data_IF_614373201134
#
_entry.id   IF_614373201134
#
_cell.length_a   1.000
_cell.length_b   1.000
_cell.length_c   1.000
_cell.angle_alpha   90.00
_cell.angle_beta   90.00
_cell.angle_gamma   90.00
#
_symmetry.space_group_name_H-M   'P 1'
#
loop_
_entity.id
_entity.type
_entity.pdbx_description
1 polymer ?
#
# COMPACT_ATOMS: atom_id res chain seq x y z
N UNK A 1 24.03 1.91 -20.80
CA UNK A 1 22.56 2.81 -20.49
C UNK A 1 23.01 3.93 -19.85
N UNK A 2 21.88 5.09 -20.62
CA UNK A 2 22.17 6.83 -20.33
C UNK A 2 21.79 6.70 -18.90
N UNK A 3 23.04 7.69 -17.94
CA UNK A 3 23.04 7.89 -16.83
C UNK A 3 22.45 8.33 -16.08
N UNK A 4 21.19 9.56 -17.00
CA UNK A 4 20.06 10.26 -16.71
C UNK A 4 18.63 9.10 -16.22
N UNK A 5 18.82 7.86 -17.06
CA UNK A 5 17.77 6.97 -16.79
C UNK A 5 18.07 6.48 -15.28
N UNK A 6 19.18 5.93 -15.35
CA UNK A 6 19.51 5.42 -13.53
C UNK A 6 19.09 6.27 -12.85
N UNK A 7 19.61 7.53 -12.48
CA UNK A 7 18.83 8.47 -11.84
C UNK A 7 17.32 8.64 -11.50
N UNK A 8 16.73 8.89 -12.52
CA UNK A 8 15.45 8.65 -12.53
C UNK A 8 14.68 7.31 -11.86
N UNK A 9 15.04 5.95 -12.60
CA UNK A 9 15.22 4.83 -11.50
C UNK A 9 15.23 5.01 -9.91
N UNK A 10 16.41 5.51 -9.80
CA UNK A 10 16.26 5.34 -8.19
C UNK A 10 15.59 6.12 -7.60
N UNK A 11 15.23 7.40 -8.07
CA UNK A 11 14.47 8.28 -7.41
C UNK A 11 13.13 7.55 -7.52
N UNK A 12 12.03 6.90 -8.23
CA UNK A 12 11.38 6.34 -8.51
C UNK A 12 11.48 5.70 -6.98
N UNK A 13 12.48 4.68 -7.71
CA UNK A 13 12.13 3.44 -6.38
C UNK A 13 12.57 4.36 -4.42
N UNK A 14 13.25 5.09 -4.34
CA UNK A 14 12.88 6.08 -3.49
C UNK A 14 11.83 6.51 -2.76
N UNK A 15 10.96 7.04 -4.10
CA UNK A 15 9.49 7.51 -3.80
C UNK A 15 8.63 7.05 -3.15
N UNK A 16 8.61 5.41 -4.09
CA UNK A 16 7.94 4.20 -3.60
C UNK A 16 8.10 3.89 -2.30
N UNK A 17 9.15 3.74 -1.48
CA UNK A 17 9.28 2.85 -0.28
C UNK A 17 9.19 3.86 0.49
N UNK A 18 9.28 5.71 0.25
CA UNK A 18 9.18 6.50 1.07
C UNK A 18 7.77 6.51 1.36
N UNK A 19 6.90 6.47 0.55
CA UNK A 19 5.37 6.46 0.37
C UNK A 19 5.00 5.44 0.94
N UNK A 20 5.27 4.15 0.97
CA UNK A 20 4.86 3.20 1.46
C UNK A 20 5.13 3.01 3.07
N UNK A 21 6.56 3.67 3.77
CA UNK A 21 6.67 3.59 5.06
C UNK A 21 5.78 4.89 5.70
N UNK A 22 5.29 5.91 4.71
CA UNK A 22 4.61 6.29 5.58
C UNK A 22 2.83 5.72 5.29
N UNK A 23 2.31 5.12 4.53
CA UNK A 23 1.10 4.31 4.04
C UNK A 23 1.23 3.40 5.61
N UNK A 24 2.47 2.52 5.51
CA UNK A 24 2.33 1.85 7.04
C UNK A 24 2.58 2.38 8.31
N UNK A 25 2.80 4.06 8.38
CA UNK A 25 2.95 4.80 9.55
C UNK A 25 1.36 4.99 10.00
N UNK A 26 0.79 5.32 8.61
CA UNK A 26 -0.35 5.96 9.26
C UNK A 26 -1.05 4.62 9.44
N UNK A 27 -1.26 3.81 8.71
CA UNK A 27 -2.40 2.70 9.08
C UNK A 27 -1.88 2.50 10.52
N UNK A 28 -0.31 1.98 10.95
CA UNK A 28 0.12 2.00 12.56
C UNK A 28 -0.99 2.37 13.38
N UNK A 29 -0.99 3.99 12.85
CA UNK A 29 -1.55 5.08 14.15
C UNK A 29 -2.71 4.62 14.13
N UNK A 30 -3.81 4.02 13.25
CA UNK A 30 -5.02 4.13 13.41
C UNK A 30 -5.54 2.86 13.53
N UNK A 31 -5.14 1.83 13.69
CA UNK A 31 -4.71 0.62 14.08
C UNK A 31 -4.74 0.54 15.94
N UNK A 32 -3.73 1.36 16.26
CA UNK A 32 -3.05 1.86 17.68
C UNK A 32 -4.40 2.41 18.20
N UNK A 33 -4.91 3.71 17.56
CA UNK A 33 -6.28 4.12 18.20
C UNK A 33 -7.56 3.42 18.49
N UNK A 34 -7.82 2.41 17.14
CA UNK A 34 -8.81 1.57 16.89
C UNK A 34 -8.47 0.52 18.29
N UNK A 35 -7.10 0.24 18.57
CA UNK A 35 -6.92 -0.97 19.68
C UNK A 35 -7.29 -0.28 20.99
N UNK A 36 -6.98 0.78 21.11
CA UNK A 36 -7.03 1.28 22.39
C UNK A 36 -8.75 1.92 22.87
N UNK A 37 -9.29 2.08 22.07
CA UNK A 37 -10.72 2.96 21.91
C UNK A 37 -11.75 1.54 22.33
N UNK A 38 -12.06 2.39 24.12
CA UNK A 38 -12.58 1.45 25.04
C UNK A 38 -14.03 1.21 24.18
N UNK A 39 -14.93 2.46 23.95
CA UNK A 39 -16.32 2.26 23.29
C UNK A 39 -16.25 2.06 22.14
N UNK A 40 -15.02 1.50 21.03
CA UNK A 40 -15.29 0.63 19.66
C UNK A 40 -14.97 -0.63 20.42
N UNK A 41 -14.42 -1.06 21.26
CA UNK A 41 -14.43 -2.57 21.48
C UNK A 41 -15.60 -2.89 22.47
N UNK A 42 -16.54 -1.67 23.21
CA UNK A 42 -17.43 -2.52 23.94
C UNK A 42 -18.51 -2.34 23.06
N UNK A 43 -18.83 -1.68 21.71
CA UNK A 43 -19.66 -1.58 20.70
C UNK A 43 -19.74 -2.81 20.22
N UNK A 44 -18.76 -2.92 19.91
CA UNK A 44 -18.31 -4.60 18.96
C UNK A 44 -18.85 -5.72 19.51
N UNK A 45 -18.47 -5.73 21.03
CA UNK A 45 -19.00 -6.82 21.90
C UNK A 45 -20.28 -6.92 21.99
N UNK A 46 -20.77 -5.88 22.10
CA UNK A 46 -22.79 -5.41 22.34
C UNK A 46 -23.46 -6.39 21.06
N UNK A 47 -22.67 -5.64 19.97
CA UNK A 47 -22.89 -6.31 18.62
C UNK A 47 -22.85 -7.61 18.41
N UNK A 48 -21.69 -8.27 18.76
CA UNK A 48 -21.06 -9.72 18.94
C UNK A 48 -21.43 -10.35 20.41
N UNK A 49 -21.95 -10.93 20.59
CA UNK A 49 -22.55 -11.16 21.98
C UNK A 49 -21.53 -12.68 22.66
N UNK A 50 -21.44 -13.15 21.43
CA UNK A 50 -20.67 -14.51 21.50
C UNK A 50 -19.11 -14.60 21.33
N UNK A 51 -18.57 -12.77 21.23
CA UNK A 51 -17.33 -12.90 20.64
C UNK A 51 -16.34 -11.78 21.99
N UNK A 52 -15.33 -11.85 22.04
CA UNK A 52 -14.30 -12.20 23.20
C UNK A 52 -13.68 -10.44 22.92
N UNK A 53 -13.11 -10.50 23.38
CA UNK A 53 -11.67 -8.80 23.64
C UNK A 53 -10.42 -9.29 22.22
N UNK A 54 -10.42 -10.37 22.70
CA UNK A 54 -9.34 -11.32 21.80
C UNK A 54 -9.84 -11.13 20.07
N UNK A 55 -10.93 -11.59 19.91
CA UNK A 55 -11.14 -11.51 19.17
C UNK A 55 -11.62 -9.68 18.08
N UNK A 56 -12.06 -8.70 18.84
CA UNK A 56 -11.88 -7.93 18.53
C UNK A 56 -10.51 -6.93 17.93
N UNK A 57 -9.18 -7.47 18.91
CA UNK A 57 -8.06 -7.29 18.67
C UNK A 57 -7.56 -7.87 17.57
N UNK A 58 -7.74 -9.47 17.35
CA UNK A 58 -7.83 -9.64 15.87
C UNK A 58 -7.94 -8.97 14.65
N UNK A 59 -9.18 -8.97 14.31
CA UNK A 59 -9.93 -7.89 13.42
C UNK A 59 -9.49 -6.69 13.36
N UNK A 60 -8.86 -6.23 14.61
CA UNK A 60 -8.25 -4.42 14.49
C UNK A 60 -6.59 -4.82 13.80
N UNK A 61 -5.89 -5.79 14.06
CA UNK A 61 -4.71 -6.33 13.37
C UNK A 61 -4.86 -6.74 11.95
N UNK A 62 -6.13 -7.93 11.97
CA UNK A 62 -6.44 -7.96 10.41
C UNK A 62 -6.63 -7.01 9.02
N UNK A 63 -7.49 -6.36 9.71
CA UNK A 63 -7.78 -4.79 8.92
C UNK A 63 -6.42 -3.91 8.58
N UNK A 64 -5.51 -4.03 10.13
CA UNK A 64 -4.33 -3.20 9.55
C UNK A 64 -3.26 -3.87 8.15
N UNK A 65 -3.23 -5.54 8.51
CA UNK A 65 -2.44 -6.28 7.58
C UNK A 65 -3.24 -6.01 5.99
N UNK A 66 -4.43 -6.31 5.50
CA UNK A 66 -5.13 -5.65 4.71
C UNK A 66 -4.62 -4.24 3.83
N UNK A 67 -5.06 -3.23 4.66
CA UNK A 67 -4.70 -2.00 4.97
C UNK A 67 -2.78 -1.76 4.40
N UNK A 68 -2.04 -2.51 4.46
CA UNK A 68 -0.54 -2.44 4.07
C UNK A 68 -0.26 -3.54 3.15
N UNK A 69 -0.60 -4.58 2.71
CA UNK A 69 -0.21 -5.58 2.52
C UNK A 69 -0.30 -5.54 0.88
N UNK A 70 -0.78 -4.64 -0.30
CA UNK A 70 -0.44 -4.09 -1.58
C UNK A 70 0.52 -3.29 -1.57
N UNK A 71 0.66 -2.04 -0.85
CA UNK A 71 2.17 -1.05 -1.07
C UNK A 71 2.88 -1.70 -0.57
N UNK A 72 3.03 -2.80 0.28
CA UNK A 72 4.02 -3.68 0.82
C UNK A 72 4.32 -4.40 -0.87
N UNK A 73 3.76 -5.05 -0.89
CA UNK A 73 3.64 -6.28 -1.99
C UNK A 73 4.60 -5.86 -3.34
N UNK A 74 4.06 -4.83 -3.93
CA UNK A 74 4.45 -3.58 -4.82
C UNK A 74 5.50 -2.96 -4.87
N UNK A 75 6.25 -2.35 -3.49
CA UNK A 75 7.16 -1.89 -3.46
C UNK A 75 8.46 -3.16 -3.58
N UNK A 76 8.15 -4.34 -2.93
CA UNK A 76 9.26 -4.92 -2.14
C UNK A 76 9.43 -5.63 -3.39
N UNK A 77 8.53 -6.08 -4.80
CA UNK A 77 8.58 -6.97 -5.97
C UNK A 77 9.57 -5.99 -6.89
N UNK A 78 9.15 -4.71 -6.67
CA UNK A 78 9.29 -3.53 -7.76
C UNK A 78 11.36 -3.62 -7.28
N UNK A 79 11.86 -3.33 -5.88
CA UNK A 79 12.58 -3.26 -5.51
C UNK A 79 13.69 -4.47 -5.37
N UNK A 80 13.30 -5.77 -6.09
CA UNK A 80 13.89 -6.54 -6.68
C UNK A 80 14.16 -6.84 -8.28
N UNK A 81 13.03 -6.96 -8.44
CA UNK A 81 12.66 -7.01 -10.40
C UNK A 81 13.00 -5.95 -10.81
N UNK A 82 13.35 -4.39 -10.15
CA UNK A 82 13.62 -3.70 -11.24
C UNK A 82 15.41 -3.63 -11.43
N UNK A 83 16.08 -4.39 -10.90
CA UNK A 83 17.82 -4.40 -11.55
C UNK A 83 17.70 -5.51 -12.50
N UNK A 84 16.86 -6.30 -12.47
CA UNK A 84 17.01 -8.03 -13.53
C UNK A 84 15.58 -7.10 -14.57
N UNK A 85 14.59 -6.72 -14.56
CA UNK A 85 13.91 -6.54 -15.65
C UNK A 85 13.47 -5.47 -16.11
N UNK A 86 14.04 -4.25 -15.32
CA UNK A 86 13.25 -3.08 -15.60
C UNK A 86 12.06 -3.31 -15.20
N UNK A 87 11.60 -1.95 -15.67
CA UNK A 87 10.33 -1.50 -15.16
C UNK A 87 9.19 -1.49 -16.52
N UNK A 88 8.27 -2.23 -17.08
CA UNK A 88 7.67 -2.64 -18.18
C UNK A 88 6.48 -1.40 -18.05
N UNK A 89 5.53 -1.64 -18.95
CA UNK A 89 4.44 -0.61 -19.63
C UNK A 89 3.74 -1.83 -18.87
N UNK A 90 3.34 -3.18 -19.09
CA UNK A 90 2.38 -3.82 -17.91
C UNK A 90 2.71 -3.76 -16.58
N UNK A 91 3.68 -3.43 -16.09
CA UNK A 91 3.99 -3.50 -14.47
C UNK A 91 2.86 -2.10 -14.11
N UNK A 92 3.25 -0.91 -15.27
CA UNK A 92 2.87 0.01 -14.55
C UNK A 92 1.03 0.07 -14.97
N UNK A 93 1.02 -0.63 -15.69
CA UNK A 93 -1.06 -1.41 -15.75
C UNK A 93 -1.45 -1.91 -14.48
N UNK A 94 -0.75 -2.68 -14.15
CA UNK A 94 -0.95 -4.11 -13.04
C UNK A 94 -1.12 -3.25 -11.82
N UNK A 95 -0.17 -2.40 -11.66
CA UNK A 95 -0.42 -1.90 -10.18
C UNK A 95 -0.66 -1.03 -10.18
N UNK A 96 -0.77 -0.12 -11.04
CA UNK A 96 -1.61 0.93 -10.93
C UNK A 96 -3.12 0.39 -10.94
N UNK A 97 -3.64 -0.33 -11.51
CA UNK A 97 -4.79 -0.56 -11.42
C UNK A 97 -5.50 -1.58 -9.91
N UNK A 98 -4.46 -2.38 -9.24
CA UNK A 98 -4.34 -2.75 -7.93
C UNK A 98 -4.67 -1.43 -7.25
N UNK A 99 -4.01 -0.35 -7.00
CA UNK A 99 -3.59 0.49 -6.31
C UNK A 99 -5.12 1.22 -6.63
N UNK A 100 -5.49 1.76 -7.77
CA UNK A 100 -6.70 2.31 -8.26
C UNK A 100 -7.92 1.48 -7.42
N UNK A 101 -8.18 -0.06 -7.50
CA UNK A 101 -9.43 -0.61 -6.68
C UNK A 101 -8.95 -0.24 -5.06
N UNK A 102 -8.23 -0.29 -4.94
CA UNK A 102 -7.80 -0.06 -3.25
C UNK A 102 -7.97 1.84 -3.19
N UNK A 103 -7.88 2.07 -3.65
CA UNK A 103 -8.72 4.01 -3.25
C UNK A 103 -10.10 3.75 -3.58
N UNK A 104 -10.75 3.20 -4.50
CA UNK A 104 -12.13 3.13 -4.63
C UNK A 104 -12.39 2.25 -3.59
N UNK A 105 -12.08 1.20 -3.17
CA UNK A 105 -12.35 -0.06 -2.14
C UNK A 105 -12.44 0.97 -0.43
N UNK A 106 -10.97 1.84 -0.53
CA UNK A 106 -11.31 3.16 1.02
C UNK A 106 -12.11 3.72 0.95
N UNK A 107 -12.47 4.91 -0.69
CA UNK A 107 -14.35 5.84 -0.91
C UNK A 107 -15.23 5.26 -0.13
N UNK A 108 -15.17 3.97 -1.28
CA UNK A 108 -16.63 2.96 -0.64
C UNK A 108 -16.80 2.57 0.89
N UNK A 109 -15.68 2.62 1.79
CA UNK A 109 -16.02 2.77 3.50
C UNK A 109 -16.70 4.02 3.89
N UNK A 110 -16.96 4.96 3.41
CA UNK A 110 -17.43 6.36 3.97
C UNK A 110 -17.50 6.43 5.49
N UNK A 111 -16.27 6.44 5.54
CA UNK A 111 -15.52 6.58 6.75
C UNK A 111 -15.26 8.09 7.35
N UNK A 112 -16.16 9.17 6.52
CA UNK A 112 -15.53 10.40 6.44
C UNK A 112 -15.32 11.44 8.00
N UNK A 113 -15.49 10.77 9.06
CA UNK A 113 -15.45 10.85 10.39
C UNK A 113 -14.15 10.73 11.26
N UNK A 114 -13.02 10.26 10.31
CA UNK A 114 -11.91 9.68 10.55
C UNK A 114 -11.01 10.99 9.71
N UNK A 115 -10.15 11.50 10.50
CA UNK A 115 -8.80 12.04 9.78
C UNK A 115 -7.69 11.04 9.01
N UNK A 116 -7.56 9.89 9.39
CA UNK A 116 -7.32 9.00 9.27
C UNK A 116 -7.43 7.85 8.12
N UNK A 117 -8.55 8.34 8.01
CA UNK A 117 -9.34 8.11 6.28
C UNK A 117 -8.85 8.66 5.31
N UNK A 118 -8.73 10.15 5.27
CA UNK A 118 -8.23 11.07 4.61
C UNK A 118 -7.21 10.92 4.47
N UNK A 119 -6.43 10.80 5.09
CA UNK A 119 -4.61 10.85 5.17
C UNK A 119 -4.35 9.36 4.81
N UNK A 120 -5.04 8.52 4.47
CA UNK A 120 -5.01 7.30 3.60
C UNK A 120 -5.02 6.95 2.33
N UNK A 121 -6.83 7.86 1.97
CA UNK A 121 -6.63 8.12 0.36
C UNK A 121 -5.27 9.15 -0.10
N UNK A 122 -5.07 10.37 0.49
CA UNK A 122 -3.98 11.03 -0.17
C UNK A 122 -2.94 10.22 -0.44
N UNK A 123 -2.37 9.65 0.57
CA UNK A 123 -1.18 8.88 0.30
C UNK A 123 -1.52 7.59 -0.76
N UNK A 124 -2.38 6.95 -0.67
CA UNK A 124 -2.57 5.91 -1.77
C UNK A 124 -3.20 6.75 -2.93
N UNK A 125 -3.32 7.75 -3.10
CA UNK A 125 -3.05 8.73 -4.62
C UNK A 125 -1.92 9.38 -5.13
N UNK A 126 -1.24 9.42 -3.92
CA UNK A 126 0.18 10.09 -3.75
C UNK A 126 1.20 8.43 -4.56
N UNK A 127 0.79 7.35 -4.06
CA UNK A 127 1.46 6.21 -4.14
C UNK A 127 1.30 5.55 -6.03
N UNK A 128 -0.29 6.13 -6.36
CA UNK A 128 -0.35 5.79 -7.83
C UNK A 128 -0.52 6.54 -8.70
N UNK A 129 -0.06 8.13 -8.11
CA UNK A 129 0.93 9.35 -8.81
C UNK A 129 2.34 8.41 -9.45
N UNK A 130 2.88 7.96 -8.07
CA UNK A 130 4.43 7.35 -8.09
C UNK A 130 4.00 6.04 -9.51
N UNK A 131 3.04 5.14 -9.39
CA UNK A 131 3.40 3.94 -10.57
C UNK A 131 3.24 4.21 -11.71
N UNK A 132 1.98 5.71 -11.60
CA UNK A 132 1.92 6.12 -13.48
C UNK A 132 3.09 6.96 -13.49
N UNK A 133 4.08 7.54 -13.29
CA UNK A 133 5.34 8.15 -13.76
C UNK A 133 6.20 6.83 -13.55
N UNK A 134 6.35 5.88 -13.41
CA UNK A 134 7.77 5.05 -13.37
C UNK A 134 8.07 4.87 -14.80
N UNK A 135 9.38 5.04 -14.32
CA UNK A 135 10.21 5.38 -16.03
C UNK A 135 10.19 4.46 -16.32
N UNK A 136 9.53 3.75 -17.73
CA UNK A 136 9.71 2.70 -18.87
C UNK A 136 10.94 2.34 -18.86
N UNK A 137 11.91 1.07 -18.42
CA UNK A 137 12.97 0.81 -18.58
C UNK A 137 12.96 -0.84 -19.22
N UNK A 138 13.39 -1.19 -20.54
CA UNK A 138 13.50 -2.54 -21.06
C UNK A 138 14.91 -3.35 -20.89
N UNK A 139 15.43 -3.75 -19.78
CA UNK A 139 16.56 -4.49 -20.13
C UNK A 139 16.29 -6.05 -20.93
N UNK A 140 17.54 -6.33 -22.06
CA UNK A 140 16.97 -7.37 -22.56
C UNK A 140 17.29 -8.24 -21.63
N UNK A 141 16.72 -9.43 -20.82
CA UNK A 141 16.53 -10.61 -20.62
C UNK A 141 18.01 -11.31 -21.43
N UNK A 142 18.59 -11.65 -20.24
CA UNK A 142 20.02 -12.46 -21.36
C UNK A 142 19.22 -13.87 -21.19
N UNK A 143 19.09 -13.92 -22.40
CA UNK A 143 18.80 -15.51 -22.62
C UNK A 143 19.55 -16.73 -22.73
N UNK A 144 20.11 -17.00 -21.35
CA UNK A 144 20.25 -17.85 -20.28
C UNK A 144 19.62 -18.90 -19.83
N UNK A 145 18.98 -19.28 -20.55
CA UNK A 145 18.85 -21.02 -19.70
C UNK A 145 17.29 -21.20 -19.82
N UNK A 146 15.89 -21.21 -20.97
CA UNK A 146 15.59 -22.62 -21.23
C UNK A 146 16.64 -23.40 -21.21
#
# INVERSE_FOLDING_TARGET
MNSKKLILEKKYIKRLIITTILIIFVATCEAFIMAKSKELMETYIKLNKDKSVSDYLSLVMFSYFLNIIEPIAITVFTFYSHKEYGISSLYKIIFSAIIGLRILNTILKFETSSLFYYLMIILYIIYLIILLNAPITKRKVKNGLF
#
